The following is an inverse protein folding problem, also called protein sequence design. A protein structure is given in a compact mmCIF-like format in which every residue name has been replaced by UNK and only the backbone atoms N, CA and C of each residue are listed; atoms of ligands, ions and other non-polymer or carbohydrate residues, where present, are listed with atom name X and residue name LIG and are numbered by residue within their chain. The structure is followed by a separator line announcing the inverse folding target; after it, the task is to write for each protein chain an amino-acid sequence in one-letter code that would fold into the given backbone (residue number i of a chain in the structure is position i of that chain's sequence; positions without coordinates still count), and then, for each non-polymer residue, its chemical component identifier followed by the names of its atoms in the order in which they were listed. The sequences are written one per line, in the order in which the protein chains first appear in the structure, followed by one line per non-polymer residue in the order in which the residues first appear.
data_IF_882594206654
#
_entry.id   IF_882594206654
#
_cell.length_a   1.000
_cell.length_b   1.000
_cell.length_c   1.000
_cell.angle_alpha   90.00
_cell.angle_beta   90.00
_cell.angle_gamma   90.00
#
_symmetry.space_group_name_H-M   'P 1'
#
loop_
_entity.id
_entity.type
_entity.pdbx_description
1 polymer ?
#
# COMPACT_ATOMS: atom_id res chain seq x y z
N UNK A 1 7.45 6.84 12.92
CA UNK A 1 7.86 6.25 12.33
C UNK A 1 6.60 6.67 11.05
N UNK A 2 7.17 6.51 9.66
CA UNK A 2 6.08 6.40 8.42
C UNK A 2 5.27 5.52 8.67
N UNK A 3 4.15 5.71 7.69
CA UNK A 3 3.07 4.83 7.55
C UNK A 3 3.45 4.70 6.06
N UNK A 4 3.34 2.96 5.67
CA UNK A 4 3.77 2.12 4.77
C UNK A 4 2.54 1.72 4.06
N UNK A 5 2.42 1.98 2.85
CA UNK A 5 1.06 1.89 2.47
C UNK A 5 2.08 0.17 0.96
N UNK A 6 0.95 -0.31 1.30
CA UNK A 6 1.19 -1.47 0.29
C UNK A 6 0.82 -1.60 -1.07
N UNK A 7 1.78 -1.65 -2.20
CA UNK A 7 1.28 -0.34 -3.75
C UNK A 7 1.90 -1.13 -4.58
N UNK A 8 1.17 -1.55 -5.81
CA UNK A 8 1.08 -1.87 -7.20
C UNK A 8 0.71 -0.96 -8.09
N UNK A 9 1.54 -0.34 -9.22
CA UNK A 9 1.38 0.77 -10.00
C UNK A 9 0.29 0.21 -11.00
N UNK A 10 -0.28 -1.11 -11.28
CA UNK A 10 -1.17 -1.31 -12.22
C UNK A 10 -2.56 -1.65 -11.62
N UNK A 11 -2.47 -1.21 -10.09
CA UNK A 11 -4.21 -1.68 -9.40
C UNK A 11 -4.76 -0.14 -9.20
N UNK A 12 -5.97 -0.37 -10.00
CA UNK A 12 -7.41 0.69 -10.08
C UNK A 12 -7.52 0.80 -8.57
N UNK A 13 -7.48 0.26 -7.70
CA UNK A 13 -7.86 0.78 -5.97
C UNK A 13 -6.61 1.32 -5.42
N UNK A 14 -5.36 0.96 -5.65
CA UNK A 14 -4.36 1.70 -5.25
C UNK A 14 -4.17 3.16 -5.74
N UNK A 15 -4.56 2.97 -7.16
CA UNK A 15 -4.30 4.52 -7.86
C UNK A 15 -6.00 5.62 -7.11
N UNK A 16 -6.73 5.28 -6.54
CA UNK A 16 -7.57 6.01 -5.81
C UNK A 16 -7.11 6.57 -4.45
N UNK A 17 -6.52 5.46 -4.15
CA UNK A 17 -5.28 5.97 -2.72
C UNK A 17 -4.30 6.66 -2.70
N UNK A 18 -3.67 6.42 -3.85
CA UNK A 18 -2.63 7.41 -4.46
C UNK A 18 -3.08 8.76 -4.46
N UNK A 19 -4.28 8.94 -5.61
CA UNK A 19 -4.98 10.14 -5.83
C UNK A 19 -5.54 10.88 -4.12
N UNK A 20 -5.78 10.18 -3.53
CA UNK A 20 -5.98 10.93 -2.07
C UNK A 20 -5.19 11.26 -1.24
N UNK A 21 -3.94 10.70 -1.45
CA UNK A 21 -2.56 10.99 -0.23
C UNK A 21 -2.31 11.71 -1.00
N UNK A 22 -1.88 12.33 -2.64
CA UNK A 22 -1.95 13.77 -2.87
C UNK A 22 -2.62 14.59 -2.67
N UNK A 23 -3.64 14.70 -2.77
CA UNK A 23 -4.59 15.50 -2.93
C UNK A 23 -5.14 16.36 -1.55
N UNK A 24 -4.65 15.67 -0.62
CA UNK A 24 -4.29 15.71 0.75
C UNK A 24 -2.71 15.73 1.65
N UNK A 25 -1.92 16.43 0.91
CA UNK A 25 -0.44 16.45 1.06
C UNK A 25 0.10 15.17 2.22
N UNK A 26 -0.40 14.10 1.86
CA UNK A 26 0.05 13.29 2.68
C UNK A 26 1.20 12.62 2.33
N UNK A 27 1.86 12.73 1.16
CA UNK A 27 2.46 11.97 0.86
C UNK A 27 4.05 12.13 1.66
N UNK A 28 4.55 13.17 2.38
CA UNK A 28 5.15 13.31 2.76
C UNK A 28 5.78 11.69 4.66
N UNK A 29 4.71 11.96 4.37
CA UNK A 29 3.78 10.87 5.70
C UNK A 29 3.98 9.21 5.39
N UNK A 30 3.89 8.63 3.68
CA UNK A 30 3.48 7.41 3.67
C UNK A 30 4.62 7.29 2.59
N UNK A 31 5.23 6.20 3.13
CA UNK A 31 6.20 5.51 1.99
C UNK A 31 5.28 4.35 1.19
N UNK A 32 5.15 4.20 -0.37
CA UNK A 32 4.64 3.27 -0.86
C UNK A 32 5.94 2.42 -1.32
N UNK A 33 5.47 0.87 -0.45
CA UNK A 33 6.09 -0.21 -0.75
C UNK A 33 5.68 -1.19 -1.59
N UNK A 34 6.30 -1.21 -3.10
CA UNK A 34 6.05 -1.64 -4.11
C UNK A 34 5.71 -3.37 -3.32
N UNK A 35 5.01 -3.75 -3.75
CA UNK A 35 4.60 -5.05 -3.54
C UNK A 35 3.73 -6.10 -4.91
N UNK A 36 3.98 -7.14 -5.28
CA UNK A 36 3.09 -8.36 -5.82
C UNK A 36 2.16 -8.66 -5.30
N UNK A 37 1.27 -8.91 -5.35
CA UNK A 37 0.31 -9.47 -4.93
C UNK A 37 0.09 -10.89 -5.19
N UNK A 38 0.36 -11.46 -6.51
CA UNK A 38 0.23 -12.57 -7.01
C UNK A 38 1.42 -13.16 -6.84
N UNK A 39 2.80 -12.79 -5.89
CA UNK A 39 3.72 -13.67 -5.80
C UNK A 39 3.58 -14.45 -4.27
N UNK A 40 3.46 -15.92 -4.64
CA UNK A 40 3.09 -16.92 -3.20
C UNK A 40 4.08 -16.66 -1.95
N UNK A 41 5.45 -16.08 -2.57
CA UNK A 41 6.26 -15.71 -1.26
C UNK A 41 6.42 -14.15 -0.90
N UNK A 42 4.97 -13.16 -1.05
CA UNK A 42 4.79 -11.85 -0.96
C UNK A 42 4.40 -12.31 1.00
N UNK A 43 4.90 -11.72 1.88
CA UNK A 43 4.75 -11.29 3.25
C UNK A 43 3.36 -10.09 3.15
N UNK A 44 2.48 -10.24 2.23
CA UNK A 44 1.29 -8.58 2.32
C UNK A 44 0.07 -9.66 2.72
N UNK A 45 -0.11 -11.21 3.24
CA UNK A 45 -0.35 -12.00 3.99
C UNK A 45 -1.09 -11.89 5.32
N UNK A 46 0.31 -11.44 5.87
CA UNK A 46 0.96 -11.05 7.28
C UNK A 46 -0.02 -10.10 7.78
N UNK A 47 0.20 -9.13 7.02
CA UNK A 47 -0.57 -7.58 6.89
C UNK A 47 -2.24 -7.61 6.93
N UNK A 48 -2.41 -8.07 5.51
CA UNK A 48 -3.43 -8.24 5.42
C UNK A 48 -4.20 -9.70 5.10
N UNK A 49 -4.91 -10.76 5.52
CA UNK A 49 -5.03 -11.91 5.56
C UNK A 49 -6.14 -12.45 3.88
N UNK A 50 -5.99 -11.34 3.40
CA UNK A 50 -7.03 -11.16 2.12
C UNK A 50 -5.84 -11.16 1.18
N UNK A 51 -4.80 -11.02 1.42
CA UNK A 51 -3.54 -10.88 0.06
C UNK A 51 -3.80 -9.97 -0.58
N UNK A 52 -4.44 -8.80 -0.66
CA UNK A 52 -4.72 -7.78 -1.34
C UNK A 52 -4.03 -6.21 -1.17
N UNK A 53 -3.87 -5.66 -2.66
CA UNK A 53 -3.29 -4.44 -2.33
C UNK A 53 -4.43 -3.78 -2.48
N UNK A 54 -4.60 -2.19 -2.33
CA UNK A 54 -3.69 -1.07 -1.29
C UNK A 54 -4.06 -1.73 -0.12
N UNK A 55 -2.97 -1.95 0.72
CA UNK A 55 -2.96 -2.06 2.48
C UNK A 55 -2.07 -1.14 3.17
N UNK A 56 -2.82 -0.48 4.09
CA UNK A 56 -1.88 0.53 4.49
C UNK A 56 -1.39 0.16 6.30
N UNK A 57 -0.44 0.58 6.88
CA UNK A 57 0.10 -0.27 7.88
C UNK A 57 0.83 1.12 8.51
N UNK A 58 0.29 1.21 9.52
CA UNK A 58 0.07 2.41 10.60
C UNK A 58 1.04 2.26 11.48
N UNK A 59 1.36 1.89 12.06
CA UNK A 59 2.27 1.03 12.97
C UNK A 59 3.33 0.60 12.71
N UNK A 60 4.26 1.03 12.44
CA UNK A 60 5.42 0.35 11.45
C UNK A 60 6.54 0.63 12.19
#
# INVERSE_FOLDING_TARGET
MAMILRYSPTSPYVRKVSVVIRELGLSGQIESAATDPWDPNTDLAVQNPLGKVPTLITEA
#
